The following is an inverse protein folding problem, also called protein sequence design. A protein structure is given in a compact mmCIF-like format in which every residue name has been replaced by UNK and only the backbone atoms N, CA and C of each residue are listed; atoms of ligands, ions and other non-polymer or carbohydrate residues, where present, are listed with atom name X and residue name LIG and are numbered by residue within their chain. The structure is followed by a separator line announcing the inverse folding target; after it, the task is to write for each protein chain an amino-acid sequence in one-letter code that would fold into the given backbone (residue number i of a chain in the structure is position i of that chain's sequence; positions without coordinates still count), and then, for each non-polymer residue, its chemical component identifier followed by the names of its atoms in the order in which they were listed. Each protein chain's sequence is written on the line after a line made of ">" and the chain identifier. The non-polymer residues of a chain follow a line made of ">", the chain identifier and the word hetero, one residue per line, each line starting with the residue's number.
data_IF_217680366826
#
_entry.id   IF_217680366826
#
_cell.length_a   1.000
_cell.length_b   1.000
_cell.length_c   1.000
_cell.angle_alpha   90.00
_cell.angle_beta   90.00
_cell.angle_gamma   90.00
#
_symmetry.space_group_name_H-M   'P 1'
#
loop_
_entity.id
_entity.type
_entity.pdbx_description
1 polymer ?
#
# COMPACT_ATOMS: atom_id res chain seq x y z
N UNK A 1 -3.38 -5.13 -27.49
CA UNK A 1 -4.74 -6.23 -27.42
C UNK A 1 -4.63 -6.64 -25.74
N UNK A 2 -6.02 -6.32 -24.96
CA UNK A 2 -5.78 -6.99 -23.57
C UNK A 2 -4.97 -8.24 -23.40
N UNK A 3 -4.79 -8.52 -22.01
CA UNK A 3 -4.34 -10.13 -21.72
C UNK A 3 -5.33 -10.85 -21.67
N UNK A 4 -6.74 -10.40 -21.01
CA UNK A 4 -8.10 -11.37 -21.41
C UNK A 4 -8.23 -11.43 -22.82
N UNK A 5 -7.58 -10.82 -23.79
CA UNK A 5 -8.39 -10.92 -24.72
C UNK A 5 -7.28 -12.16 -25.35
N UNK A 6 -6.32 -12.57 -25.02
CA UNK A 6 -5.33 -13.15 -25.63
C UNK A 6 -4.99 -14.22 -24.87
N UNK A 7 -5.29 -14.13 -23.75
CA UNK A 7 -5.29 -15.46 -22.75
C UNK A 7 -6.60 -16.12 -21.77
N UNK A 8 -7.63 -15.39 -22.43
CA UNK A 8 -8.67 -15.99 -21.88
C UNK A 8 -8.98 -15.54 -20.15
N UNK A 9 -10.37 -15.39 -19.48
CA UNK A 9 -10.30 -15.01 -18.25
C UNK A 9 -9.31 -15.37 -17.63
N UNK A 10 -8.75 -13.97 -16.44
CA UNK A 10 -7.91 -14.09 -16.14
C UNK A 10 -8.21 -14.04 -14.42
N UNK A 11 -7.20 -14.81 -13.69
CA UNK A 11 -7.50 -15.21 -11.88
C UNK A 11 -7.75 -13.59 -11.53
N UNK A 12 -8.60 -13.72 -10.08
CA UNK A 12 -8.61 -12.52 -9.33
C UNK A 12 -7.54 -12.13 -8.66
N UNK A 13 -6.64 -13.10 -8.83
CA UNK A 13 -5.49 -12.85 -8.10
C UNK A 13 -4.07 -12.00 -8.57
N UNK A 14 -4.81 -12.51 -10.60
CA UNK A 14 -3.80 -11.68 -11.21
C UNK A 14 -4.67 -10.24 -11.53
N UNK A 15 -5.97 -9.99 -11.36
CA UNK A 15 -6.40 -9.13 -11.47
C UNK A 15 -6.32 -7.61 -10.39
N UNK A 16 -6.34 -8.75 -8.93
CA UNK A 16 -5.49 -7.63 -7.61
C UNK A 16 -4.24 -7.06 -8.02
N UNK A 17 -3.22 -8.16 -8.60
CA UNK A 17 -2.08 -7.46 -8.86
C UNK A 17 -1.67 -6.20 -9.95
N UNK A 18 -2.93 -6.36 -11.12
CA UNK A 18 -2.86 -5.62 -12.35
C UNK A 18 -3.57 -4.02 -10.88
N UNK A 19 -4.72 -4.73 -10.61
CA UNK A 19 -4.93 -3.50 -10.02
C UNK A 19 -4.96 -2.50 -8.53
N UNK A 20 -3.47 -2.82 -8.21
CA UNK A 20 -2.83 -2.88 -6.99
C UNK A 20 -1.65 -2.75 -7.58
N UNK A 21 -0.89 -2.87 -8.48
CA UNK A 21 0.78 -2.71 -8.42
C UNK A 21 1.07 -2.73 -9.84
N UNK A 22 0.44 -2.68 -11.10
CA UNK A 22 0.81 -2.11 -12.35
C UNK A 22 1.63 -0.34 -12.12
N UNK A 23 2.32 -0.51 -12.72
CA UNK A 23 3.49 0.68 -12.44
C UNK A 23 2.51 2.07 -12.83
N UNK A 24 2.04 1.78 -14.56
CA UNK A 24 1.34 2.98 -14.72
C UNK A 24 -0.06 3.36 -14.31
N UNK A 25 -1.06 2.44 -13.85
CA UNK A 25 -1.93 2.45 -13.45
C UNK A 25 -2.62 1.76 -11.96
N UNK A 26 -1.93 1.06 -11.32
CA UNK A 26 -1.70 0.28 -10.12
C UNK A 26 -2.05 1.60 -9.10
N UNK A 27 -3.26 0.86 -8.29
CA UNK A 27 -3.24 2.00 -6.96
C UNK A 27 -2.29 2.07 -6.18
N UNK A 28 -1.53 0.89 -5.57
CA UNK A 28 -0.03 1.26 -5.37
C UNK A 28 0.81 2.44 -5.62
N UNK A 29 0.96 2.20 -7.47
CA UNK A 29 2.21 2.76 -7.61
C UNK A 29 2.16 4.39 -8.28
N UNK A 30 0.69 4.64 -8.39
CA UNK A 30 0.15 5.95 -9.29
C UNK A 30 0.47 7.23 -8.22
N UNK A 31 1.30 8.26 -7.85
CA UNK A 31 1.12 9.35 -7.22
C UNK A 31 0.01 10.18 -7.60
N UNK A 32 -1.25 10.44 -7.12
CA UNK A 32 -2.23 11.51 -7.30
C UNK A 32 -1.81 12.81 -8.87
N UNK A 33 -1.81 12.61 -9.92
CA UNK A 33 -0.83 13.32 -10.70
C UNK A 33 -1.58 14.65 -10.82
N UNK A 34 -3.05 14.87 -10.01
CA UNK A 34 -3.79 15.92 -10.16
C UNK A 34 -3.53 17.17 -9.82
N UNK A 35 -3.10 18.35 -10.12
CA UNK A 35 -2.27 19.81 -9.57
C UNK A 35 -3.63 20.01 -8.90
N UNK A 36 -4.94 19.66 -8.67
CA UNK A 36 -5.91 20.65 -8.11
C UNK A 36 -6.65 20.16 -7.20
N UNK A 37 -6.62 18.86 -6.93
CA UNK A 37 -7.01 17.70 -5.78
C UNK A 37 -5.88 17.75 -4.79
N UNK A 38 -6.03 18.62 -3.64
CA UNK A 38 -4.72 18.39 -2.77
C UNK A 38 -4.86 16.86 -2.44
N UNK A 39 -3.05 16.63 -2.84
CA UNK A 39 -2.74 15.83 -2.79
C UNK A 39 -2.42 15.00 -1.64
N UNK A 40 -3.60 13.91 -1.09
CA UNK A 40 -3.72 13.20 0.08
C UNK A 40 -2.84 12.04 -0.59
N UNK A 41 -1.85 11.84 0.13
CA UNK A 41 -1.24 10.47 0.52
C UNK A 41 -2.62 9.80 0.65
N UNK A 42 -2.49 8.29 0.21
CA UNK A 42 -3.43 6.77 0.13
C UNK A 42 -3.42 6.39 1.33
N UNK A 43 -2.29 6.45 2.49
CA UNK A 43 -2.40 6.25 3.96
C UNK A 43 -2.39 7.66 4.66
N UNK A 44 -3.47 7.75 5.79
CA UNK A 44 -3.08 9.13 6.51
C UNK A 44 -4.67 9.79 7.12
N UNK A 45 -4.53 10.41 7.58
CA UNK A 45 -5.62 11.33 7.96
C UNK A 45 -6.65 11.64 6.92
N UNK A 46 -6.24 12.31 5.66
CA UNK A 46 -6.18 12.85 4.29
C UNK A 46 -6.84 11.38 3.42
N UNK A 47 -6.21 10.47 3.36
CA UNK A 47 -6.26 9.05 2.85
C UNK A 47 -7.40 8.47 2.76
N UNK A 48 -7.23 7.15 2.30
CA UNK A 48 -8.41 5.95 1.94
C UNK A 48 -8.40 5.80 3.03
N UNK A 49 -7.69 5.09 3.87
CA UNK A 49 -7.53 4.69 5.59
C UNK A 49 -6.41 5.36 6.05
N UNK A 50 -6.38 5.08 7.53
CA UNK A 50 -4.97 4.76 8.67
C UNK A 50 -5.06 3.96 8.63
N UNK A 51 -3.22 3.71 9.20
CA UNK A 51 -2.63 2.78 10.04
C UNK A 51 -2.46 2.60 11.00
N UNK A 52 -2.32 1.75 11.79
CA UNK A 52 -1.61 1.69 13.36
C UNK A 52 -0.36 3.27 13.58
N UNK A 53 0.56 3.22 12.78
CA UNK A 53 1.73 4.52 12.67
C UNK A 53 0.87 5.42 12.40
N UNK A 54 0.12 5.81 11.86
CA UNK A 54 -0.75 6.95 12.02
C UNK A 54 -1.72 7.87 13.53
N UNK A 55 -1.72 6.55 14.10
CA UNK A 55 -2.71 6.49 15.17
C UNK A 55 -1.62 6.93 16.45
N UNK A 56 -0.96 6.83 16.40
CA UNK A 56 0.42 6.75 17.80
C UNK A 56 1.65 6.15 17.71
N UNK A 57 2.26 6.78 18.30
CA UNK A 57 3.81 6.45 18.50
C UNK A 57 3.90 5.22 19.21
N UNK A 58 3.02 4.87 19.87
CA UNK A 58 3.18 3.75 20.61
C UNK A 58 3.03 2.30 20.14
N UNK A 59 2.85 2.32 18.62
CA UNK A 59 3.30 0.83 17.44
C UNK A 59 4.45 0.73 17.63
N UNK A 60 5.71 1.82 17.08
CA UNK A 60 6.94 2.39 17.01
C UNK A 60 7.84 1.66 18.09
N UNK A 61 7.07 2.36 19.43
CA UNK A 61 7.82 2.01 20.81
C UNK A 61 8.02 0.66 21.51
N UNK A 62 6.75 -0.17 21.37
CA UNK A 62 6.37 -1.67 21.32
C UNK A 62 7.09 -1.84 20.20
N UNK A 63 7.00 -2.22 19.73
CA UNK A 63 8.11 -2.92 17.85
C UNK A 63 9.90 -2.91 18.83
N UNK A 64 10.10 -1.73 18.82
CA UNK A 64 11.63 -0.85 19.02
C UNK A 64 11.91 -2.02 20.44
N UNK A 65 11.25 -2.22 21.61
CA UNK A 65 11.33 -2.85 22.36
C UNK A 65 11.47 -4.26 22.52
N UNK A 66 10.45 -4.70 21.09
CA UNK A 66 10.30 -6.40 21.20
C UNK A 66 11.75 -6.51 20.08
N UNK A 67 11.92 -5.79 19.13
CA UNK A 67 13.26 -5.78 18.72
C UNK A 67 14.64 -6.12 18.94
N UNK A 68 14.58 -5.20 20.43
CA UNK A 68 16.18 -5.01 21.08
C UNK A 68 16.03 -6.77 22.01
N UNK A 69 14.44 -6.91 22.72
CA UNK A 69 14.39 -8.01 23.43
C UNK A 69 14.77 -9.50 22.31
N UNK A 70 14.61 -9.42 21.02
CA UNK A 70 14.73 -10.64 20.35
C UNK A 70 16.36 -10.20 19.93
N UNK A 71 16.82 -9.45 19.65
CA UNK A 71 18.56 -9.13 19.48
C UNK A 71 19.41 -9.44 20.64
N UNK A 72 18.69 -9.67 22.10
CA UNK A 72 19.43 -9.91 23.37
C UNK A 72 19.50 -11.31 23.21
N UNK A 73 18.59 -12.09 22.51
CA UNK A 73 18.24 -13.46 22.37
C UNK A 73 19.13 -14.53 21.26
N UNK A 74 19.95 -13.54 20.58
CA UNK A 74 20.87 -14.09 19.33
C UNK A 74 22.02 -13.99 19.75
#
# INVERSE_FOLDING_TARGET
>A
MSEIGLHGPMSFARFMELALYDVPHGYYMTKKAEPDLSSSDRIGWDGDYFTAPELSPILAKTLVRQILAIDDQL
#
